data_IF_476858603620
#
_entry.id   IF_476858603620
#
_cell.length_a   1.000
_cell.length_b   1.000
_cell.length_c   1.000
_cell.angle_alpha   90.00
_cell.angle_beta   90.00
_cell.angle_gamma   90.00
#
_symmetry.space_group_name_H-M   'P 1'
#
loop_
_entity.id
_entity.type
_entity.pdbx_description
1 polymer ?
#
# COMPACT_ATOMS: atom_id res chain seq x y z
N UNK A 1 -46.19 -16.76 50.50
CA UNK A 1 -45.53 -17.19 51.26
C UNK A 1 -44.21 -16.15 51.55
N UNK A 2 -44.20 -16.07 52.39
CA UNK A 2 -43.92 -15.90 53.79
C UNK A 2 -42.56 -16.68 53.94
N UNK A 3 -41.50 -16.39 54.59
CA UNK A 3 -41.17 -14.99 55.46
C UNK A 3 -39.63 -14.63 55.69
N UNK A 4 -38.95 -13.94 56.71
CA UNK A 4 -39.93 -12.43 57.26
C UNK A 4 -39.00 -11.93 58.13
N UNK A 5 -39.43 -10.50 58.49
CA UNK A 5 -39.04 -9.86 59.53
C UNK A 5 -38.55 -10.99 60.66
N UNK A 6 -37.56 -9.72 61.88
CA UNK A 6 -37.19 -8.77 62.00
C UNK A 6 -36.11 -8.46 63.00
N UNK A 7 -34.86 -7.67 63.15
CA UNK A 7 -35.26 -6.60 63.97
C UNK A 7 -33.89 -5.79 64.58
N UNK A 8 -33.77 -4.48 64.28
CA UNK A 8 -33.42 -3.78 65.75
C UNK A 8 -32.48 -3.67 67.03
N UNK A 9 -31.38 -3.16 67.53
CA UNK A 9 -32.09 -1.26 67.75
C UNK A 9 -30.56 -1.05 67.74
N UNK A 10 -30.98 0.89 68.01
CA UNK A 10 -30.06 1.48 68.88
C UNK A 10 -29.87 1.44 70.71
N UNK A 11 -29.33 1.80 70.79
CA UNK A 11 -27.82 3.41 70.63
C UNK A 11 -26.66 2.82 71.32
N UNK A 12 -25.47 3.81 71.78
CA UNK A 12 -25.97 4.85 72.85
C UNK A 12 -24.29 5.58 72.48
N UNK A 13 -24.55 6.75 73.25
CA UNK A 13 -22.82 7.58 73.20
C UNK A 13 -22.15 7.46 74.43
N UNK A 14 -20.30 7.47 74.45
CA UNK A 14 -19.94 8.09 75.35
C UNK A 14 -18.46 8.80 74.58
N UNK A 15 -17.71 9.27 75.42
CA UNK A 15 -16.72 10.36 74.76
C UNK A 15 -15.63 10.12 75.70
N UNK A 16 -14.57 11.44 74.89
CA UNK A 16 -13.17 11.62 75.36
C UNK A 16 -12.28 10.60 75.36
N UNK A 17 -11.17 10.57 74.58
CA UNK A 17 -10.35 11.84 74.79
C UNK A 17 -8.90 12.18 73.80
N UNK A 18 -8.34 13.30 74.17
CA UNK A 18 -6.76 13.34 72.82
C UNK A 18 -5.70 12.27 72.85
N UNK A 19 -5.26 11.96 72.02
CA UNK A 19 -3.48 12.48 72.25
C UNK A 19 -2.94 12.27 70.61
N UNK A 20 -1.83 13.09 70.13
CA UNK A 20 -1.36 13.49 69.28
C UNK A 20 -0.04 12.76 68.94
N UNK A 21 -0.20 12.00 67.45
CA UNK A 21 0.77 11.64 66.84
C UNK A 21 1.38 11.78 65.49
N UNK A 22 2.55 12.47 65.15
CA UNK A 22 2.55 12.46 63.75
C UNK A 22 3.14 10.97 63.06
N UNK A 23 2.63 11.02 61.70
CA UNK A 23 3.53 10.16 60.87
C UNK A 23 3.14 10.49 59.40
N UNK A 24 4.19 10.85 58.83
CA UNK A 24 4.10 11.47 57.14
C UNK A 24 3.38 10.32 56.21
N UNK A 25 3.12 11.43 55.26
CA UNK A 25 2.19 10.70 54.14
C UNK A 25 3.75 10.50 53.05
N UNK A 26 3.63 9.27 52.25
CA UNK A 26 4.60 8.96 51.32
C UNK A 26 4.11 9.64 50.49
N UNK A 27 4.90 10.89 49.37
CA UNK A 27 4.35 11.06 48.18
C UNK A 27 5.21 9.82 47.52
N UNK A 28 4.23 9.01 46.19
CA UNK A 28 4.49 8.35 45.39
C UNK A 28 5.09 8.71 43.48
N UNK A 29 6.42 9.39 43.84
CA UNK A 29 6.58 9.94 43.08
C UNK A 29 6.96 9.65 41.68
N UNK A 30 5.74 9.76 40.74
CA UNK A 30 5.53 8.86 39.22
C UNK A 30 7.14 9.88 38.50
N UNK A 31 8.25 8.73 38.15
CA UNK A 31 9.02 9.19 37.17
C UNK A 31 8.65 9.59 36.20
N UNK A 32 8.05 10.51 35.63
CA UNK A 32 8.37 10.99 34.03
C UNK A 32 10.44 10.89 33.90
N UNK A 33 10.77 10.36 33.05
CA UNK A 33 11.82 10.41 32.79
C UNK A 33 12.33 11.44 31.89
N UNK A 34 12.92 12.02 31.81
CA UNK A 34 13.43 13.32 31.23
C UNK A 34 14.24 12.55 30.03
N UNK A 35 13.55 12.07 29.29
CA UNK A 35 13.98 12.36 28.02
C UNK A 35 13.56 13.47 27.00
N UNK A 36 15.10 13.88 27.03
CA UNK A 36 14.36 15.57 26.33
C UNK A 36 15.69 16.01 26.92
N UNK A 37 17.25 15.90 26.32
CA UNK A 37 18.58 16.32 25.88
C UNK A 37 18.26 17.14 24.81
N UNK A 38 18.82 17.80 25.05
CA UNK A 38 19.21 18.74 23.97
C UNK A 38 19.99 18.45 22.62
N UNK A 39 19.48 17.76 21.45
CA UNK A 39 20.66 17.41 20.67
C UNK A 39 21.70 18.67 20.57
N UNK A 40 22.94 17.58 20.66
CA UNK A 40 24.23 18.74 20.24
C UNK A 40 24.34 18.77 18.68
N UNK A 41 24.71 20.24 18.26
CA UNK A 41 24.89 20.38 16.72
C UNK A 41 25.70 18.94 15.94
N UNK A 42 26.62 18.76 16.46
CA UNK A 42 27.06 17.29 15.57
C UNK A 42 25.97 15.98 15.85
N UNK A 43 25.34 15.77 17.03
CA UNK A 43 24.46 14.94 16.74
C UNK A 43 22.88 15.10 15.65
N UNK A 44 22.91 16.49 15.23
CA UNK A 44 21.84 16.88 13.96
C UNK A 44 22.41 16.66 13.19
N UNK A 45 23.63 16.60 12.73
CA UNK A 45 24.09 16.66 11.05
C UNK A 45 24.14 15.00 10.67
N UNK A 46 23.81 14.17 11.42
CA UNK A 46 22.60 12.50 10.77
C UNK A 46 21.80 12.58 10.45
N UNK A 47 20.70 13.84 10.39
CA UNK A 47 19.95 14.22 9.73
C UNK A 47 19.96 15.21 8.60
N UNK A 48 20.79 15.55 8.02
CA UNK A 48 21.05 16.90 7.23
C UNK A 48 20.83 16.30 5.43
N UNK A 49 19.55 16.84 5.24
CA UNK A 49 19.84 16.25 3.82
C UNK A 49 20.49 17.19 2.71
N UNK A 50 20.75 16.59 1.60
CA UNK A 50 21.95 16.96 0.75
C UNK A 50 20.77 18.23 0.30
N UNK A 51 21.73 19.13 -0.48
CA UNK A 51 20.87 20.65 -1.24
C UNK A 51 21.40 20.44 -2.51
N UNK A 52 20.49 20.62 -3.89
CA UNK A 52 21.18 20.98 -4.68
C UNK A 52 20.31 21.77 -5.96
N UNK A 53 21.07 22.65 -6.73
CA UNK A 53 20.65 23.53 -7.67
C UNK A 53 20.08 23.16 -8.40
N UNK A 54 19.22 23.22 -9.64
CA UNK A 54 18.93 21.77 -10.93
C UNK A 54 19.75 22.99 -11.83
N UNK A 55 19.69 23.99 -12.40
CA UNK A 55 20.38 24.49 -13.28
C UNK A 55 22.03 24.54 -12.85
N UNK A 56 22.80 23.97 -11.86
CA UNK A 56 23.71 24.28 -11.53
C UNK A 56 24.06 22.82 -11.89
N UNK A 57 23.21 21.65 -12.18
CA UNK A 57 23.50 20.30 -12.26
C UNK A 57 24.11 20.39 -13.19
N UNK A 58 25.43 19.62 -13.56
CA UNK A 58 25.95 18.72 -15.18
C UNK A 58 25.09 17.79 -15.13
N UNK A 59 25.17 16.68 -16.87
CA UNK A 59 24.46 15.84 -17.43
C UNK A 59 24.24 14.63 -16.32
N UNK A 60 25.36 14.81 -15.33
CA UNK A 60 25.46 13.24 -14.70
C UNK A 60 24.56 14.01 -13.47
N UNK A 61 24.61 14.80 -12.68
CA UNK A 61 24.45 14.54 -11.74
C UNK A 61 22.67 14.92 -11.69
N UNK A 62 22.04 15.58 -13.05
CA UNK A 62 20.84 15.51 -13.39
C UNK A 62 20.01 13.89 -13.68
N UNK A 63 21.33 13.41 -13.93
CA UNK A 63 21.06 11.89 -13.64
C UNK A 63 20.85 11.04 -12.38
N UNK A 64 22.05 11.43 -11.26
CA UNK A 64 22.36 10.79 -10.63
C UNK A 64 20.90 11.38 -9.52
N UNK A 65 20.57 12.35 -9.39
CA UNK A 65 19.50 13.28 -8.26
C UNK A 65 17.81 11.96 -8.64
N UNK A 66 18.00 11.66 -9.69
CA UNK A 66 16.61 11.07 -10.30
C UNK A 66 16.91 9.55 -9.97
N UNK A 67 18.01 8.71 -9.26
CA UNK A 67 18.20 7.25 -8.77
C UNK A 67 18.10 7.54 -7.10
N UNK A 68 17.31 6.22 -6.91
CA UNK A 68 16.55 5.69 -5.65
C UNK A 68 17.90 4.69 -4.93
N UNK A 69 17.46 4.62 -3.89
CA UNK A 69 18.26 3.89 -3.26
C UNK A 69 17.73 2.03 -3.21
N UNK A 70 18.29 2.01 -4.98
CA UNK A 70 17.92 0.27 -5.00
C UNK A 70 18.97 -0.53 -4.51
N UNK A 71 19.19 -1.68 -3.85
CA UNK A 71 19.55 -2.94 -4.06
C UNK A 71 19.45 -3.83 -5.29
N UNK A 72 20.84 -4.31 -5.85
CA UNK A 72 20.22 -5.30 -6.90
C UNK A 72 19.36 -6.25 -7.28
N UNK A 73 18.43 -6.29 -7.84
CA UNK A 73 17.07 -7.02 -7.83
C UNK A 73 17.78 -8.72 -8.16
N UNK A 74 19.03 -8.86 -9.00
CA UNK A 74 19.45 -9.80 -9.34
C UNK A 74 20.13 -10.68 -7.95
N UNK A 75 20.98 -9.75 -7.03
CA UNK A 75 21.40 -10.58 -6.03
C UNK A 75 19.91 -11.05 -4.96
N UNK A 76 18.89 -9.92 -4.87
CA UNK A 76 17.72 -10.34 -4.15
C UNK A 76 17.20 -11.80 -4.67
N UNK A 77 17.14 -12.07 -5.88
CA UNK A 77 16.44 -12.81 -6.78
C UNK A 77 17.33 -14.08 -6.20
N UNK A 78 18.71 -14.48 -6.31
CA UNK A 78 19.48 -15.59 -5.66
C UNK A 78 18.59 -15.89 -4.08
N UNK A 79 18.77 -14.97 -3.33
CA UNK A 79 17.96 -14.80 -2.33
C UNK A 79 16.54 -15.76 -2.02
N UNK A 80 15.69 -15.26 -2.95
CA UNK A 80 14.46 -15.53 -3.15
C UNK A 80 14.14 -16.76 -3.22
N UNK A 81 14.68 -17.30 -4.43
CA UNK A 81 14.52 -18.22 -5.64
C UNK A 81 14.48 -19.57 -4.85
N UNK A 82 15.62 -20.02 -4.03
CA UNK A 82 15.41 -21.50 -2.96
C UNK A 82 14.43 -21.44 -2.00
N UNK A 83 14.00 -20.20 -1.46
CA UNK A 83 12.62 -20.30 -0.90
C UNK A 83 11.29 -20.66 -1.91
N UNK A 84 11.13 -19.70 -3.11
CA UNK A 84 9.99 -20.12 -4.19
C UNK A 84 9.94 -21.70 -4.47
N UNK A 85 11.40 -22.14 -4.63
CA UNK A 85 11.23 -23.57 -5.61
C UNK A 85 11.02 -24.21 -3.99
N UNK A 86 11.32 -24.05 -3.11
CA UNK A 86 11.10 -25.18 -1.69
C UNK A 86 9.64 -24.97 -1.65
N UNK A 87 8.67 -23.98 -1.62
CA UNK A 87 7.53 -24.01 -1.61
C UNK A 87 6.54 -24.88 -2.27
N UNK A 88 6.97 -24.60 -3.79
CA UNK A 88 6.50 -25.29 -4.80
C UNK A 88 7.12 -26.39 -4.36
N UNK A 89 7.97 -26.95 -4.21
CA UNK A 89 8.44 -28.89 -3.93
C UNK A 89 7.70 -29.59 -2.56
N UNK A 90 7.17 -28.54 -1.64
CA UNK A 90 7.36 -29.03 -0.13
C UNK A 90 6.03 -28.31 0.04
N UNK A 91 5.02 -27.43 -0.09
CA UNK A 91 4.06 -27.31 0.42
C UNK A 91 4.04 -26.07 1.87
N UNK A 92 3.20 -26.66 2.67
CA UNK A 92 2.76 -25.89 3.86
C UNK A 92 4.62 -26.79 4.80
N UNK A 93 4.64 -27.53 4.67
CA UNK A 93 6.36 -28.02 5.32
C UNK A 93 7.19 -26.84 4.79
N UNK A 94 7.49 -26.78 3.74
CA UNK A 94 8.18 -25.02 3.55
C UNK A 94 7.53 -24.12 3.90
N UNK A 95 6.72 -23.66 3.86
CA UNK A 95 5.85 -22.77 4.46
C UNK A 95 6.68 -22.44 6.16
N UNK A 96 5.76 -23.62 6.68
CA UNK A 96 6.39 -23.72 8.38
C UNK A 96 7.92 -23.29 8.98
N UNK A 97 8.64 -24.30 7.56
CA UNK A 97 10.21 -24.00 8.26
C UNK A 97 10.36 -22.65 7.90
N UNK A 98 10.15 -21.82 6.82
CA UNK A 98 10.45 -20.37 6.83
C UNK A 98 9.52 -19.39 7.51
N UNK A 99 8.75 -20.16 8.00
CA UNK A 99 7.64 -19.07 9.47
C UNK A 99 8.97 -18.93 10.58
N UNK A 100 9.27 -20.36 10.60
CA UNK A 100 9.83 -20.86 12.11
C UNK A 100 11.51 -20.11 12.16
N UNK A 101 12.13 -20.03 10.53
CA UNK A 101 13.71 -19.30 10.51
C UNK A 101 12.82 -17.95 10.26
N UNK A 102 12.30 -16.82 10.10
CA UNK A 102 12.56 -15.60 9.76
C UNK A 102 11.33 -15.16 10.83
N UNK A 103 10.06 -15.67 10.78
CA UNK A 103 9.61 -15.23 12.10
C UNK A 103 9.49 -15.70 13.62
N UNK A 104 9.94 -16.97 13.73
CA UNK A 104 10.63 -17.62 14.60
C UNK A 104 9.40 -17.89 15.69
N UNK A 105 8.13 -18.50 14.94
CA UNK A 105 7.34 -18.96 15.09
C UNK A 105 6.53 -20.09 14.57
N UNK A 106 6.94 -20.98 15.34
CA UNK A 106 6.26 -22.40 14.79
C UNK A 106 4.54 -23.01 14.71
N UNK A 107 4.09 -23.19 13.52
CA UNK A 107 2.31 -23.46 13.34
C UNK A 107 2.29 -24.27 13.24
N UNK A 108 1.00 -25.19 14.26
CA UNK A 108 0.35 -26.43 13.31
C UNK A 108 -0.32 -26.12 11.88
N UNK A 109 -1.11 -25.06 11.90
CA UNK A 109 -1.65 -24.99 10.84
C UNK A 109 -1.47 -23.26 9.87
N UNK A 110 -0.66 -23.41 8.74
CA UNK A 110 -0.35 -22.05 8.29
C UNK A 110 -1.27 -21.75 7.85
N UNK A 111 -2.42 -21.96 6.92
CA UNK A 111 -3.59 -21.35 6.45
C UNK A 111 -4.70 -21.62 7.48
N UNK A 112 -5.71 -20.11 7.97
CA UNK A 112 -6.84 -20.61 8.35
C UNK A 112 -8.10 -20.13 7.42
N UNK A 113 -9.04 -20.31 7.55
CA UNK A 113 -10.38 -19.92 7.02
C UNK A 113 -11.16 -18.42 7.92
N UNK A 114 -11.57 -17.26 6.69
CA UNK A 114 -11.79 -16.30 8.22
C UNK A 114 -13.65 -16.61 8.91
N UNK A 115 -14.04 -17.47 8.66
CA UNK A 115 -15.48 -17.74 9.17
C UNK A 115 -15.49 -18.87 10.57
N UNK A 116 -14.22 -19.42 10.21
CA UNK A 116 -14.21 -20.08 11.69
C UNK A 116 -13.40 -19.14 12.73
N UNK A 117 -13.17 -18.44 12.89
CA UNK A 117 -11.79 -17.61 13.62
C UNK A 117 -13.18 -16.79 14.12
N UNK A 118 -13.42 -16.37 15.76
CA UNK A 118 -13.96 -15.63 16.51
C UNK A 118 -14.05 -14.24 16.03
N UNK A 119 -14.61 -13.45 16.18
CA UNK A 119 -14.69 -11.64 15.60
C UNK A 119 -13.48 -11.04 16.88
N UNK A 120 -12.49 -10.71 16.33
CA UNK A 120 -11.71 -9.99 17.40
C UNK A 120 -12.06 -9.03 18.30
N UNK A 121 -11.67 -8.75 19.54
CA UNK A 121 -11.99 -7.42 20.90
C UNK A 121 -10.76 -6.37 20.36
N UNK A 122 -11.42 -5.15 20.01
CA UNK A 122 -10.76 -4.18 20.02
C UNK A 122 -11.46 -3.03 20.41
N UNK A 123 -10.28 -2.15 21.17
CA UNK A 123 -10.99 -1.08 21.61
C UNK A 123 -11.96 0.26 20.19
N UNK A 124 -12.98 0.31 21.12
CA UNK A 124 -14.19 1.31 20.57
C UNK A 124 -13.55 2.42 19.74
N UNK A 125 -12.73 3.14 19.87
CA UNK A 125 -12.48 4.30 19.34
C UNK A 125 -11.14 4.01 17.78
N UNK A 126 -10.50 2.47 18.35
CA UNK A 126 -9.86 2.29 17.19
C UNK A 126 -10.68 1.34 16.23
N UNK A 127 -11.69 0.80 16.81
CA UNK A 127 -12.60 0.19 15.86
C UNK A 127 -13.30 1.41 14.76
N UNK A 128 -13.66 2.18 15.95
CA UNK A 128 -14.72 3.48 14.66
C UNK A 128 -13.61 3.89 13.84
N UNK A 129 -12.53 4.00 14.31
CA UNK A 129 -11.26 4.68 13.54
C UNK A 129 -10.78 3.75 11.96
N UNK A 130 -10.86 2.58 12.20
CA UNK A 130 -10.62 1.66 10.87
C UNK A 130 -12.75 1.38 10.02
N UNK A 131 -13.71 1.87 11.05
CA UNK A 131 -14.82 1.98 10.10
C UNK A 131 -15.23 3.07 9.39
N UNK A 132 -14.46 4.41 9.39
CA UNK A 132 -14.36 5.71 8.96
C UNK A 132 -13.45 5.22 7.79
N UNK A 133 -12.40 4.82 8.10
CA UNK A 133 -11.19 4.53 6.94
C UNK A 133 -12.46 3.66 5.90
N UNK A 134 -12.49 2.04 6.35
CA UNK A 134 -13.44 1.58 5.11
C UNK A 134 -14.77 2.02 4.84
N UNK A 135 -15.55 2.56 5.38
CA UNK A 135 -16.30 3.74 4.37
C UNK A 135 -15.76 4.85 3.22
N UNK A 136 -14.72 5.13 4.00
CA UNK A 136 -14.16 6.38 2.78
C UNK A 136 -13.60 5.19 1.56
N UNK A 137 -12.40 4.31 2.02
CA UNK A 137 -12.26 3.68 0.91
C UNK A 137 -13.08 2.73 0.24
N UNK A 138 -14.14 2.14 0.28
CA UNK A 138 -15.41 1.86 0.00
C UNK A 138 -15.84 2.74 -0.80
N UNK A 139 -16.56 3.71 -0.38
CA UNK A 139 -16.87 4.77 -1.07
C UNK A 139 -16.35 5.45 -2.85
N UNK A 140 -14.84 5.49 -2.56
CA UNK A 140 -14.03 5.88 -3.80
C UNK A 140 -13.91 5.07 -4.84
N UNK A 141 -13.99 3.59 -4.17
CA UNK A 141 -13.35 2.39 -4.87
C UNK A 141 -14.82 1.88 -5.63
N UNK A 142 -15.75 1.85 -5.24
CA UNK A 142 -17.37 2.05 -5.53
C UNK A 142 -17.75 2.53 -6.45
N UNK A 143 -17.14 4.07 -6.29
CA UNK A 143 -17.37 5.19 -7.52
C UNK A 143 -16.90 4.72 -8.56
N UNK A 144 -15.89 4.37 -9.00
CA UNK A 144 -15.27 3.14 -10.19
C UNK A 144 -15.94 1.84 -11.16
N UNK A 145 -17.25 1.99 -10.60
CA UNK A 145 -17.94 0.70 -11.14
C UNK A 145 -18.39 1.30 -12.32
N UNK A 146 -18.12 0.42 -13.40
CA UNK A 146 -18.64 0.93 -14.48
C UNK A 146 -17.83 1.68 -15.25
N UNK A 147 -16.47 2.21 -15.14
CA UNK A 147 -15.61 2.28 -15.38
C UNK A 147 -14.79 2.02 -17.10
N UNK A 148 -15.10 2.34 -17.85
CA UNK A 148 -14.62 1.47 -19.19
C UNK A 148 -15.53 0.45 -19.64
N UNK A 149 -16.74 0.06 -18.96
CA UNK A 149 -17.33 -0.63 -19.69
C UNK A 149 -18.29 -0.05 -21.30
N UNK A 150 -17.87 -0.73 -22.00
CA UNK A 150 -18.44 0.00 -23.61
C UNK A 150 -19.68 -1.33 -24.14
N UNK A 151 -20.47 -0.71 -25.05
CA UNK A 151 -21.39 -1.11 -26.00
C UNK A 151 -21.45 -0.31 -27.10
N UNK A 152 -21.15 -0.69 -28.40
CA UNK A 152 -21.14 0.76 -29.14
C UNK A 152 -21.46 -0.42 -30.74
N UNK A 153 -22.22 0.32 -31.87
CA UNK A 153 -22.45 -0.42 -32.95
C UNK A 153 -21.43 0.46 -34.00
N UNK A 154 -20.57 -0.55 -34.25
CA UNK A 154 -19.78 -0.20 -35.33
C UNK A 154 -19.85 0.55 -36.57
N UNK A 155 -20.62 -0.26 -36.81
CA UNK A 155 -21.55 -0.07 -38.26
C UNK A 155 -22.79 -1.44 -38.48
N UNK A 156 -23.89 -0.67 -39.02
CA UNK A 156 -25.14 -1.73 -39.01
C UNK A 156 -25.03 -3.08 -38.78
N UNK A 157 -25.42 -3.63 -38.06
CA UNK A 157 -25.65 -4.74 -37.59
C UNK A 157 -24.06 -5.68 -37.23
N UNK A 158 -23.34 -4.80 -36.83
CA UNK A 158 -22.21 -5.13 -35.90
C UNK A 158 -21.73 -4.35 -34.95
N UNK A 159 -22.30 -5.18 -33.62
CA UNK A 159 -22.31 -4.68 -32.18
C UNK A 159 -21.47 -5.04 -31.68
N UNK A 160 -20.20 -4.08 -31.18
CA UNK A 160 -19.37 -4.82 -30.16
C UNK A 160 -19.33 -4.12 -28.69
N UNK A 161 -18.98 -4.87 -27.39
CA UNK A 161 -19.01 -4.56 -26.14
C UNK A 161 -17.65 -4.62 -25.46
N UNK A 162 -17.77 -4.56 -23.95
CA UNK A 162 -16.33 -4.44 -23.39
C UNK A 162 -17.08 -4.39 -22.06
N UNK A 163 -16.67 -5.90 -21.16
CA UNK A 163 -17.82 -6.27 -19.74
C UNK A 163 -16.74 -6.60 -18.99
N UNK A 164 -16.75 -6.06 -17.75
CA UNK A 164 -15.70 -6.26 -16.57
C UNK A 164 -16.38 -7.33 -15.91
N UNK A 165 -15.45 -8.23 -15.20
CA UNK A 165 -15.22 -9.25 -14.49
C UNK A 165 -14.45 -9.53 -13.58
N UNK A 166 -14.51 -9.89 -12.00
CA UNK A 166 -13.78 -10.16 -11.23
C UNK A 166 -12.88 -11.26 -11.44
N UNK A 167 -11.11 -11.17 -11.04
CA UNK A 167 -10.62 -12.02 -10.71
C UNK A 167 -10.81 -13.26 -9.89
N UNK A 168 -10.94 -14.76 -10.06
CA UNK A 168 -11.40 -15.24 -8.97
C UNK A 168 -10.90 -15.82 -8.03
N UNK A 169 -9.69 -15.93 -7.79
CA UNK A 169 -8.89 -15.45 -6.51
C UNK A 169 -8.10 -14.89 -6.41
N UNK A 170 -7.99 -14.28 -5.54
CA UNK A 170 -6.84 -13.13 -5.26
C UNK A 170 -6.02 -13.19 -4.01
N UNK A 171 -4.73 -13.20 -4.08
CA UNK A 171 -3.60 -13.52 -3.55
C UNK A 171 -3.32 -11.45 -2.16
N UNK A 172 -3.88 -11.15 -1.20
CA UNK A 172 -3.51 -9.91 -0.42
C UNK A 172 -2.33 -10.01 0.57
N UNK A 173 -1.10 -9.54 0.41
CA UNK A 173 0.48 -9.49 0.81
C UNK A 173 -0.26 -8.06 2.17
N UNK A 174 0.17 -8.57 3.18
CA UNK A 174 -0.14 -7.44 4.42
C UNK A 174 0.89 -7.23 5.34
N UNK A 175 2.06 -6.61 5.18
CA UNK A 175 3.07 -6.36 5.89
C UNK A 175 2.91 -6.19 7.65
N UNK A 176 3.79 -7.48 8.22
CA UNK A 176 3.90 -7.05 8.93
C UNK A 176 5.65 -7.34 10.05
N UNK A 177 5.67 -7.99 11.36
CA UNK A 177 6.70 -7.69 12.04
C UNK A 177 7.61 -6.76 13.13
N UNK A 178 8.45 -5.81 12.23
CA UNK A 178 8.54 -4.32 12.97
C UNK A 178 7.90 -3.52 12.73
N UNK A 179 6.73 -3.07 12.04
CA UNK A 179 5.38 -2.84 12.12
C UNK A 179 4.69 -3.40 12.00
N UNK A 180 2.96 -3.15 11.81
CA UNK A 180 1.89 -3.93 11.17
C UNK A 180 0.74 -2.75 10.57
N UNK A 181 0.51 -3.07 9.49
CA UNK A 181 -0.33 -2.26 8.35
C UNK A 181 -1.73 -3.12 8.06
N UNK A 182 -2.92 -2.81 9.36
CA UNK A 182 -3.80 -3.15 8.82
C UNK A 182 -4.76 -2.28 7.82
N UNK A 183 -3.92 -0.84 8.05
CA UNK A 183 -4.71 -0.14 6.70
C UNK A 183 -4.31 -1.08 5.49
N UNK A 184 -3.10 -1.33 5.17
CA UNK A 184 -3.42 -2.37 4.19
C UNK A 184 -4.23 -3.32 3.31
N UNK A 185 -4.77 -4.17 4.55
CA UNK A 185 -5.66 -4.70 4.78
C UNK A 185 -6.86 -4.61 4.28
N UNK A 186 -7.51 -3.09 4.36
CA UNK A 186 -8.24 -2.19 3.97
C UNK A 186 -8.26 -1.79 2.38
N UNK A 187 -7.08 -1.41 2.02
CA UNK A 187 -6.60 -0.82 0.54
C UNK A 187 -6.20 -2.20 -0.41
N UNK A 188 -6.26 -3.25 -0.31
CA UNK A 188 -6.77 -4.07 -0.63
C UNK A 188 -7.78 -5.19 -0.64
N UNK A 189 -8.67 -5.42 0.25
CA UNK A 189 -9.50 -6.54 0.85
C UNK A 189 -10.89 -5.52 0.42
N UNK A 190 -11.19 -4.05 0.24
CA UNK A 190 -12.03 -3.24 0.31
C UNK A 190 -12.48 -3.21 -1.53
N UNK A 191 -11.42 -3.30 -2.10
CA UNK A 191 -11.51 -3.36 -3.65
C UNK A 191 -12.07 -4.86 -3.95
N UNK A 192 -11.13 -5.63 -3.83
CA UNK A 192 -11.54 -6.95 -3.71
C UNK A 192 -12.85 -7.18 -3.91
N UNK A 193 -13.28 -7.10 -2.67
CA UNK A 193 -15.43 -6.99 -2.07
C UNK A 193 -15.89 -6.70 -2.87
N UNK A 194 -15.76 -5.27 -3.23
CA UNK A 194 -16.72 -4.14 -4.46
C UNK A 194 -16.41 -4.98 -5.93
N UNK A 195 -15.31 -5.23 -6.40
CA UNK A 195 -15.30 -6.74 -7.45
C UNK A 195 -15.78 -7.79 -7.94
N UNK A 196 -16.12 -8.43 -6.61
CA UNK A 196 -16.55 -9.93 -6.18
C UNK A 196 -15.75 -10.89 -6.27
N UNK A 197 -14.04 -10.77 -6.15
CA UNK A 197 -13.40 -11.48 -6.37
C UNK A 197 -14.34 -12.86 -5.33
N UNK A 198 -14.22 -13.82 -5.56
CA UNK A 198 -14.39 -15.08 -5.25
C UNK A 198 -13.90 -15.75 -4.05
N UNK A 199 -12.60 -16.28 -4.26
CA UNK A 199 -11.62 -16.19 -3.10
C UNK A 199 -10.44 -15.68 -2.72
N UNK A 200 -10.45 -14.47 -1.63
CA UNK A 200 -9.69 -13.91 -1.09
C UNK A 200 -8.86 -14.26 -0.10
N UNK A 201 -7.60 -14.56 -0.42
CA UNK A 201 -6.36 -15.09 0.94
C UNK A 201 -5.35 -14.01 1.06
N UNK A 202 -5.52 -13.56 2.57
CA UNK A 202 -5.17 -12.49 3.17
C UNK A 202 -3.65 -13.35 3.59
N UNK A 203 -2.24 -12.80 2.99
CA UNK A 203 -1.15 -13.15 3.70
C UNK A 203 -0.63 -12.17 4.58
N UNK A 204 -0.27 -12.54 6.13
CA UNK A 204 0.30 -11.68 6.99
C UNK A 204 1.07 -12.69 8.33
N UNK A 205 2.43 -11.86 8.23
CA UNK A 205 3.33 -13.18 9.01
C UNK A 205 2.72 -13.09 10.49
N UNK A 206 2.46 -13.97 11.57
CA UNK A 206 2.06 -13.84 12.35
C UNK A 206 2.42 -13.10 13.96
N UNK A 207 1.94 -13.37 14.80
CA UNK A 207 2.25 -12.63 16.09
C UNK A 207 3.35 -13.65 17.01
N UNK A 208 4.38 -13.47 17.68
CA UNK A 208 5.13 -14.10 18.51
C UNK A 208 4.44 -15.11 19.40
N UNK A 209 3.24 -15.56 19.58
CA UNK A 209 1.87 -16.22 19.85
C UNK A 209 1.18 -17.41 18.87
N UNK A 210 1.86 -17.09 17.46
CA UNK A 210 1.26 -17.71 16.52
C UNK A 210 0.44 -17.20 16.04
N UNK A 211 -0.73 -16.45 16.82
CA UNK A 211 -1.52 -15.56 16.76
C UNK A 211 -1.97 -14.68 15.41
N UNK A 212 -2.82 -14.27 14.51
CA UNK A 212 -3.31 -13.09 13.48
C UNK A 212 -3.49 -11.80 14.91
N UNK A 213 -2.75 -10.61 14.11
CA UNK A 213 -3.10 -9.72 14.81
C UNK A 213 -4.42 -9.04 15.10
N UNK A 214 -4.78 -8.39 15.67
CA UNK A 214 -6.77 -8.11 15.84
C UNK A 214 -7.20 -7.35 14.89
N UNK A 215 -6.65 -6.30 14.73
CA UNK A 215 -6.72 -5.01 13.43
C UNK A 215 -6.87 -6.01 12.36
N UNK A 216 -5.78 -6.61 11.48
CA UNK A 216 -5.71 -7.28 10.51
C UNK A 216 -7.18 -8.18 10.39
N UNK A 217 -7.25 -9.36 11.13
CA UNK A 217 -8.41 -10.19 11.55
C UNK A 217 -10.00 -9.15 11.32
N UNK A 218 -9.92 -8.48 12.04
CA UNK A 218 -11.12 -7.07 12.12
C UNK A 218 -11.29 -7.20 10.66
N UNK A 219 -10.42 -6.19 9.82
CA UNK A 219 -10.56 -5.80 8.87
C UNK A 219 -10.69 -6.97 7.75
N UNK A 220 -10.31 -7.97 7.63
CA UNK A 220 -10.23 -9.25 7.21
C UNK A 220 -11.85 -9.65 7.34
N UNK A 221 -12.54 -9.97 8.18
CA UNK A 221 -13.76 -10.34 8.28
C UNK A 221 -14.83 -9.26 7.95
N UNK A 222 -14.39 -7.90 8.11
CA UNK A 222 -15.32 -6.70 7.69
C UNK A 222 -15.48 -6.68 6.02
N UNK A 223 -14.14 -6.98 5.51
CA UNK A 223 -14.02 -6.92 4.01
C UNK A 223 -14.29 -8.41 3.38
N UNK A 224 -14.51 -9.06 4.21
CA UNK A 224 -14.65 -10.42 3.23
C UNK A 224 -14.08 -11.40 2.95
N UNK A 225 -13.10 -11.40 3.10
CA UNK A 225 -11.71 -12.24 3.25
C UNK A 225 -12.21 -13.48 3.45
N UNK A 226 -11.18 -14.38 2.86
CA UNK A 226 -12.02 -15.82 2.98
C UNK A 226 -11.07 -16.90 3.35
N UNK A 227 -9.77 -16.35 4.04
CA UNK A 227 -8.75 -17.29 3.82
C UNK A 227 -7.88 -16.21 4.35
N UNK A 228 -7.12 -16.66 5.50
CA UNK A 228 -5.85 -15.92 6.38
C UNK A 228 -4.48 -16.74 6.02
N UNK A 229 -3.53 -16.73 5.60
CA UNK A 229 -2.37 -17.43 5.13
C UNK A 229 -1.15 -16.95 6.64
N UNK A 230 -0.77 -17.77 8.07
CA UNK A 230 -0.29 -17.16 8.53
C UNK A 230 1.18 -16.98 8.02
N UNK A 231 1.86 -16.36 7.29
CA UNK A 231 3.25 -15.95 6.52
C UNK A 231 3.50 -15.00 5.86
N UNK A 232 4.54 -14.35 6.17
CA UNK A 232 5.45 -13.13 5.71
C UNK A 232 6.35 -13.21 4.45
N UNK A 233 6.93 -12.86 3.85
CA UNK A 233 8.05 -12.64 2.98
C UNK A 233 7.78 -13.66 1.50
N UNK A 234 8.88 -14.23 0.83
CA UNK A 234 8.86 -14.92 0.06
C UNK A 234 8.15 -16.12 0.19
N UNK A 235 8.04 -16.88 0.94
CA UNK A 235 7.63 -18.13 1.48
C UNK A 235 5.98 -17.83 1.53
N UNK A 236 5.08 -16.84 1.49
CA UNK A 236 3.92 -16.51 1.96
C UNK A 236 2.87 -16.08 -0.06
N UNK A 237 4.29 -15.17 -0.77
CA UNK A 237 3.73 -14.97 -2.18
C UNK A 237 4.28 -16.56 -2.52
N UNK A 238 5.19 -17.57 -2.60
CA UNK A 238 5.09 -18.45 -3.10
C UNK A 238 3.82 -19.31 -3.03
N UNK A 239 3.27 -19.42 -1.71
CA UNK A 239 2.53 -20.54 -1.12
C UNK A 239 1.19 -19.93 -1.50
N UNK A 240 0.83 -18.38 -1.91
CA UNK A 240 -0.34 -17.68 -2.43
C UNK A 240 -0.34 -18.29 -3.94
N UNK A 241 0.87 -18.18 -4.80
CA UNK A 241 1.04 -18.27 -6.68
C UNK A 241 0.70 -19.84 -6.63
N UNK A 242 1.52 -20.75 -6.33
CA UNK A 242 1.41 -22.10 -6.36
C UNK A 242 0.06 -22.53 -5.82
N UNK A 243 -0.06 -22.16 -4.83
CA UNK A 243 -0.96 -23.18 -3.65
C UNK A 243 -0.12 -24.51 -2.79
N UNK A 244 -0.75 -24.47 -1.58
CA UNK A 244 -0.26 -25.72 -0.93
C UNK A 244 -1.34 -26.26 -0.53
N UNK A 245 -0.82 -27.04 0.68
CA UNK A 245 -2.11 -28.34 1.02
C UNK A 245 -3.45 -27.69 1.54
N UNK A 246 -2.91 -26.33 2.15
CA UNK A 246 -3.88 -25.78 2.71
C UNK A 246 -4.40 -24.54 2.41
N UNK A 247 -3.19 -23.64 1.46
CA UNK A 247 -3.40 -22.48 0.86
C UNK A 247 -3.94 -22.37 -0.40
N UNK A 248 -5.20 -21.84 -0.65
CA UNK A 248 -5.78 -21.89 -1.90
C UNK A 248 -4.75 -21.01 -3.23
N UNK A 249 -4.63 -21.63 -4.27
CA UNK A 249 -3.46 -21.06 -5.25
C UNK A 249 -4.71 -19.67 -5.99
N UNK A 250 -4.02 -18.77 -6.47
CA UNK A 250 -4.58 -17.52 -6.89
C UNK A 250 -4.25 -17.15 -7.88
N UNK A 251 -5.02 -16.35 -8.76
CA UNK A 251 -4.81 -15.69 -10.36
C UNK A 251 -3.61 -14.71 -9.89
N UNK A 252 -3.82 -13.63 -9.47
CA UNK A 252 -3.14 -12.41 -9.22
C UNK A 252 -3.08 -12.57 -7.39
N UNK A 253 -1.46 -11.51 -7.12
CA UNK A 253 -1.09 -11.26 -6.04
C UNK A 253 -1.09 -9.93 -6.07
N UNK A 254 -1.45 -9.03 -5.22
CA UNK A 254 -1.20 -7.85 -4.80
C UNK A 254 -0.40 -7.52 -3.31
N UNK A 255 -0.09 -6.15 -2.87
CA UNK A 255 0.20 -5.68 -2.02
C UNK A 255 1.83 -5.29 -1.67
N UNK A 256 2.11 -4.12 -0.91
CA UNK A 256 3.07 -3.86 -0.79
C UNK A 256 4.72 -4.64 0.09
N UNK A 257 5.66 -4.43 0.23
CA UNK A 257 6.37 -5.61 0.99
C UNK A 257 7.88 -4.82 0.89
N UNK A 258 8.80 -5.65 1.44
CA UNK A 258 10.24 -5.42 1.67
C UNK A 258 10.92 -6.08 -0.10
N UNK A 259 11.70 -6.11 -0.18
CA UNK A 259 12.74 -5.90 -1.29
C UNK A 259 12.65 -7.52 -1.71
N UNK A 260 12.40 -8.18 -0.75
CA UNK A 260 12.55 -9.70 -0.89
C UNK A 260 10.91 -10.12 -1.17
N UNK A 261 9.79 -9.51 -0.70
CA UNK A 261 8.45 -9.99 -1.17
C UNK A 261 8.62 -9.31 -2.59
N UNK A 262 9.07 -8.04 -3.08
CA UNK A 262 8.82 -7.24 -4.56
C UNK A 262 9.51 -8.21 -5.41
N UNK A 263 10.34 -8.79 -5.12
CA UNK A 263 11.34 -9.86 -5.53
C UNK A 263 10.52 -11.36 -6.03
N UNK A 264 10.14 -11.83 -5.07
CA UNK A 264 9.11 -12.60 -5.31
C UNK A 264 8.16 -12.43 -6.00
N UNK A 265 6.98 -11.48 -6.03
CA UNK A 265 6.12 -11.20 -7.05
C UNK A 265 6.76 -11.35 -8.20
N UNK A 266 7.98 -10.77 -8.46
CA UNK A 266 8.50 -10.05 -9.77
C UNK A 266 8.78 -11.34 -10.83
N UNK A 267 9.12 -12.72 -9.87
CA UNK A 267 9.65 -13.81 -10.17
C UNK A 267 8.65 -14.39 -10.85
N UNK A 268 7.14 -14.68 -9.45
CA UNK A 268 6.33 -15.38 -9.79
C UNK A 268 5.21 -15.46 -11.09
N UNK A 269 5.56 -13.60 -11.65
CA UNK A 269 4.76 -13.66 -12.99
C UNK A 269 5.34 -13.98 -14.24
N UNK A 270 6.33 -14.50 -13.93
CA UNK A 270 7.26 -15.42 -15.02
C UNK A 270 7.63 -16.42 -14.99
N UNK A 271 6.73 -17.42 -14.42
CA UNK A 271 6.62 -18.71 -13.59
C UNK A 271 5.37 -19.51 -13.73
N UNK A 272 5.87 -20.96 -13.69
CA UNK A 272 4.69 -22.10 -13.97
C UNK A 272 3.14 -22.20 -13.59
N UNK A 273 3.32 -21.05 -11.72
CA UNK A 273 2.26 -20.72 -10.95
C UNK A 273 1.02 -20.19 -12.26
N UNK A 274 1.38 -19.81 -12.97
CA UNK A 274 0.20 -18.93 -14.18
C UNK A 274 -0.51 -17.85 -12.83
N UNK A 275 0.30 -16.78 -12.70
CA UNK A 275 -0.22 -16.18 -11.83
C UNK A 275 0.20 -14.48 -11.87
N UNK A 276 -0.64 -13.23 -11.80
CA UNK A 276 -0.23 -12.20 -11.74
C UNK A 276 0.33 -11.20 -10.88
N UNK A 277 0.73 -10.39 -10.82
CA UNK A 277 0.84 -9.27 -9.94
C UNK A 277 -0.23 -7.46 -10.42
N UNK A 278 0.15 -7.25 -9.31
CA UNK A 278 -0.71 -5.73 -9.63
C UNK A 278 0.56 -4.58 -9.46
N UNK A 279 1.47 -4.67 -8.79
CA UNK A 279 3.09 -4.14 -9.76
C UNK A 279 4.26 -4.50 -8.32
N UNK A 280 5.77 -4.07 -9.64
CA UNK A 280 6.52 -3.44 -8.17
C UNK A 280 6.25 -2.91 -7.41
N UNK A 281 6.02 -2.57 -6.10
CA UNK A 281 6.54 -1.70 -5.02
C UNK A 281 7.78 -2.35 -4.15
N UNK A 282 8.35 -1.19 -3.95
CA UNK A 282 9.40 -1.54 -3.35
C UNK A 282 9.61 -0.84 -2.09
N UNK A 283 10.76 -0.22 -1.53
CA UNK A 283 10.40 0.65 -0.17
C UNK A 283 10.01 2.08 -0.54
N UNK A 284 9.27 2.65 -0.06
CA UNK A 284 7.84 3.67 -0.11
C UNK A 284 8.48 5.28 -0.44
N UNK A 285 8.20 6.14 -1.25
CA UNK A 285 9.19 7.62 -1.33
C UNK A 285 7.51 8.50 -1.48
N UNK A 286 8.51 9.67 -0.95
CA UNK A 286 7.44 10.97 -1.61
C UNK A 286 8.45 11.97 -2.23
N UNK A 287 7.76 12.91 -2.79
CA UNK A 287 8.27 13.76 -3.29
C UNK A 287 7.35 15.30 -2.78
N UNK A 288 7.78 16.14 -2.06
CA UNK A 288 7.14 17.57 -1.64
C UNK A 288 7.51 18.59 -2.73
N UNK A 289 7.02 19.29 -3.15
CA UNK A 289 6.96 20.65 -3.79
C UNK A 289 6.17 21.68 -3.33
N UNK A 290 7.15 22.26 -2.42
CA UNK A 290 6.86 23.63 -1.21
C UNK A 290 7.35 25.02 -1.92
N UNK A 291 6.56 25.98 -1.98
CA UNK A 291 6.96 27.32 -1.97
C UNK A 291 7.54 27.78 -0.87
N UNK A 292 7.61 29.35 -0.91
CA UNK A 292 7.62 30.29 0.30
C UNK A 292 7.08 30.43 1.35
N UNK A 293 5.59 30.23 1.32
CA UNK A 293 3.91 30.74 2.05
C UNK A 293 3.67 28.97 2.74
N UNK A 294 4.25 27.99 2.27
CA UNK A 294 4.20 26.89 2.90
C UNK A 294 4.87 26.50 4.31
N UNK A 295 4.11 26.02 5.20
CA UNK A 295 4.85 26.18 6.66
C UNK A 295 6.16 25.16 7.03
N UNK A 296 7.34 25.60 7.07
CA UNK A 296 8.98 24.76 6.89
C UNK A 296 8.92 23.49 8.15
N UNK A 297 7.77 23.87 9.67
CA UNK A 297 7.51 22.75 10.00
C UNK A 297 6.44 21.59 9.65
N UNK A 298 5.65 22.01 8.45
CA UNK A 298 4.69 21.15 7.93
C UNK A 298 5.21 20.43 6.95
N UNK A 299 6.20 20.70 5.94
CA UNK A 299 6.71 20.51 5.10
C UNK A 299 7.95 19.22 5.37
N UNK A 300 8.46 19.39 6.78
CA UNK A 300 9.32 18.69 7.59
C UNK A 300 8.82 17.32 7.89
N UNK A 301 7.43 17.66 8.76
CA UNK A 301 6.55 16.52 8.75
C UNK A 301 6.25 15.53 8.19
N UNK A 302 6.02 16.49 6.61
CA UNK A 302 5.39 15.44 5.38
C UNK A 302 6.92 14.35 4.86
N UNK A 303 7.82 15.42 5.08
CA UNK A 303 8.64 14.35 4.37
C UNK A 303 9.44 13.48 5.27
N UNK A 304 9.35 13.48 6.53
CA UNK A 304 9.36 12.59 7.55
C UNK A 304 8.59 11.13 8.31
N UNK A 305 7.33 11.81 7.58
CA UNK A 305 6.23 10.13 7.79
C UNK A 305 6.46 9.12 7.34
N UNK A 306 7.33 9.90 5.66
CA UNK A 306 7.53 8.36 4.85
C UNK A 306 9.25 8.43 4.86
N UNK A 307 10.38 8.98 5.79
CA UNK A 307 11.66 8.74 5.76
C UNK A 307 11.52 7.58 7.30
N UNK A 308 10.18 7.60 8.21
CA UNK A 308 10.81 6.66 9.58
C UNK A 308 9.72 5.40 8.45
N UNK A 309 9.62 5.28 7.28
CA UNK A 309 8.71 3.88 7.30
C UNK A 309 9.89 2.33 6.91
N UNK A 310 11.06 3.25 6.30
CA UNK A 310 12.63 1.96 6.42
C UNK A 310 13.75 3.10 5.93
N UNK A 311 14.82 2.30 6.42
CA UNK A 311 15.83 2.96 6.18
C UNK A 311 16.49 3.29 4.60
N UNK A 312 15.73 2.37 3.48
CA UNK A 312 15.82 2.59 2.12
C UNK A 312 14.70 3.22 1.13
N UNK A 313 13.64 4.13 2.43
CA UNK A 313 12.86 5.20 1.88
C UNK A 313 13.42 5.97 1.73
N UNK A 314 12.67 7.16 0.24
CA UNK A 314 13.77 8.43 0.28
C UNK A 314 12.94 9.45 -0.09
N UNK A 315 12.74 10.41 -0.17
CA UNK A 315 12.15 11.67 0.47
C UNK A 315 12.97 13.18 -0.57
N UNK A 316 11.93 13.35 -1.09
CA UNK A 316 12.59 14.49 -1.52
C UNK A 316 11.79 16.15 -1.62
N UNK A 317 12.60 17.11 -1.41
CA UNK A 317 11.91 18.17 -1.69
C UNK A 317 12.60 18.89 -2.80
N UNK A 318 11.13 19.68 -3.36
CA UNK A 318 11.40 20.38 -4.49
C UNK A 318 10.98 21.87 -4.47
N UNK A 319 12.08 22.91 -4.21
CA UNK A 319 11.27 24.29 -4.02
C UNK A 319 11.94 25.39 -4.85
N UNK A 320 11.93 26.45 -4.74
CA UNK A 320 12.13 27.46 -5.24
C UNK A 320 13.26 28.51 -4.26
N UNK A 321 13.92 29.37 -5.19
CA UNK A 321 15.22 30.56 -4.72
C UNK A 321 14.32 31.44 -3.65
N UNK A 322 13.21 31.97 -3.52
CA UNK A 322 12.75 32.71 -2.57
C UNK A 322 12.09 31.39 -1.52
N UNK A 323 12.44 30.24 -1.33
CA UNK A 323 11.88 29.71 -0.21
C UNK A 323 13.23 29.39 1.06
N UNK A 324 12.79 29.81 2.47
CA UNK A 324 13.70 29.66 3.52
C UNK A 324 14.41 28.06 3.55
N UNK A 325 14.82 27.54 3.12
CA UNK A 325 15.13 26.25 2.78
C UNK A 325 16.28 25.64 3.97
N UNK A 326 16.53 26.53 4.80
CA UNK A 326 17.56 26.52 6.20
C UNK A 326 16.36 26.00 6.99
N UNK A 327 15.18 27.15 7.46
CA UNK A 327 14.43 26.63 8.60
C UNK A 327 13.65 24.81 8.08
N UNK A 328 13.25 24.64 6.74
CA UNK A 328 12.76 23.71 6.41
C UNK A 328 13.80 22.48 6.79
N UNK A 329 14.93 22.85 6.47
CA UNK A 329 16.31 21.74 7.09
C UNK A 329 16.09 21.71 8.07
N UNK A 330 16.59 22.75 8.89
CA UNK A 330 16.78 23.00 10.85
C UNK A 330 15.19 21.92 11.11
N UNK A 331 14.23 22.30 10.75
CA UNK A 331 12.58 21.21 11.11
C UNK A 331 12.54 20.27 10.81
N UNK A 332 13.47 19.99 9.80
CA UNK A 332 13.43 18.44 9.55
C UNK A 332 14.88 17.75 10.44
N UNK A 333 15.66 18.63 10.88
CA UNK A 333 16.37 17.70 11.65
C UNK A 333 16.25 17.98 13.14
N UNK A 334 15.56 18.58 13.51
CA UNK A 334 14.79 18.93 14.77
C UNK A 334 13.96 17.91 15.06
N UNK A 335 13.32 17.48 14.14
CA UNK A 335 11.75 16.89 14.34
C UNK A 335 12.42 15.53 14.51
N UNK A 336 13.12 14.77 13.29
CA UNK A 336 13.57 13.56 12.90
C UNK A 336 14.35 12.93 14.38
N UNK A 337 15.08 13.97 15.56
CA UNK A 337 15.46 13.67 16.86
C UNK A 337 14.39 13.35 17.90
N UNK A 338 13.32 13.85 17.29
CA UNK A 338 12.32 13.70 18.58
C UNK A 338 11.34 12.09 18.20
N UNK A 339 11.78 11.84 17.46
CA UNK A 339 11.15 10.79 16.53
C UNK A 339 11.56 9.22 17.18
N UNK A 340 10.61 8.48 17.54
CA UNK A 340 10.63 7.09 18.39
C UNK A 340 11.46 6.00 16.96
N UNK A 341 11.49 6.29 15.99
CA UNK A 341 12.74 5.77 14.87
C UNK A 341 13.65 6.50 14.26
N UNK A 342 14.55 7.29 15.10
CA UNK A 342 15.39 8.43 14.55
C UNK A 342 16.16 7.24 13.99
N UNK A 343 16.92 6.31 14.26
CA UNK A 343 17.82 5.56 13.12
C UNK A 343 17.30 5.10 12.54
N UNK A 344 15.96 4.97 12.25
CA UNK A 344 16.02 4.51 10.49
C UNK A 344 15.44 5.33 9.56
N UNK A 345 14.96 6.86 10.36
CA UNK A 345 14.69 8.25 9.55
C UNK A 345 16.36 8.63 9.14
N UNK A 346 17.31 8.45 10.13
CA UNK A 346 18.64 9.06 9.84
C UNK A 346 19.33 8.79 8.12
N UNK A 347 18.97 6.71 8.05
CA UNK A 347 19.31 6.48 7.01
C UNK A 347 18.77 6.65 5.58
N UNK A 348 17.06 6.68 5.59
CA UNK A 348 16.55 7.34 5.17
C UNK A 348 16.81 8.66 4.30
N UNK A 349 16.91 9.75 5.18
CA UNK A 349 17.64 11.28 5.18
C UNK A 349 19.10 11.08 4.32
N UNK A 350 19.91 10.21 4.44
CA UNK A 350 21.31 10.01 4.32
C UNK A 350 21.54 9.92 2.68
N UNK A 351 20.54 9.49 2.22
CA UNK A 351 20.66 9.37 0.23
C UNK A 351 18.92 10.06 0.07
N UNK A 352 18.53 10.81 1.20
CA UNK A 352 17.26 12.22 0.77
C UNK A 352 18.15 13.36 0.65
N UNK A 353 17.43 14.21 -0.50
CA UNK A 353 17.85 15.56 -0.85
C UNK A 353 16.64 16.68 -1.51
N UNK A 354 17.24 17.95 -1.16
CA UNK A 354 16.42 18.83 -1.78
C UNK A 354 17.01 19.05 -2.97
N UNK A 355 16.21 20.15 -3.92
CA UNK A 355 16.48 20.45 -4.77
C UNK A 355 15.81 22.13 -5.59
N UNK A 356 16.57 22.88 -5.53
CA UNK A 356 16.20 24.13 -5.94
C UNK A 356 15.87 24.18 -7.44
N UNK A 357 14.41 24.19 -8.19
CA UNK A 357 14.36 24.60 -9.23
C UNK A 357 14.12 26.42 -9.49
N UNK A 358 13.94 26.65 -10.82
CA UNK A 358 13.70 27.87 -10.84
C UNK A 358 12.34 28.49 -10.84
N UNK A 359 11.64 27.68 -11.56
CA UNK A 359 10.04 27.78 -11.06
C UNK A 359 8.74 26.47 -11.00
N UNK A 360 7.57 26.85 -10.82
CA UNK A 360 6.78 25.42 -10.83
C UNK A 360 6.33 24.49 -12.21
N UNK A 361 6.80 25.10 -13.18
CA UNK A 361 7.01 24.44 -14.70
C UNK A 361 8.34 23.20 -14.22
N UNK A 362 9.26 23.69 -13.78
CA UNK A 362 10.25 23.40 -13.46
C UNK A 362 10.50 22.36 -12.63
N UNK A 363 9.51 22.93 -11.39
CA UNK A 363 8.81 21.32 -9.98
C UNK A 363 7.86 20.34 -10.75
N UNK A 364 7.41 20.55 -11.67
CA UNK A 364 6.00 19.81 -12.53
C UNK A 364 7.40 18.63 -13.38
N UNK A 365 8.44 19.16 -13.88
CA UNK A 365 8.95 18.95 -14.99
C UNK A 365 10.01 17.93 -13.96
N UNK A 366 10.98 18.29 -12.87
CA UNK A 366 11.72 17.48 -11.88
C UNK A 366 10.60 16.15 -11.00
N UNK A 367 9.32 16.73 -11.20
CA UNK A 367 8.29 15.73 -10.76
C UNK A 367 8.13 14.57 -11.99
N UNK A 368 7.74 14.61 -12.52
CA UNK A 368 7.41 14.12 -13.92
C UNK A 368 8.72 13.37 -14.09
N UNK A 369 9.80 13.48 -14.19
CA UNK A 369 11.14 13.26 -14.42
C UNK A 369 11.35 11.85 -13.21
N UNK A 370 11.62 12.23 -12.10
CA UNK A 370 11.63 11.68 -10.93
C UNK A 370 10.52 10.40 -11.06
N UNK A 371 9.11 10.59 -11.29
CA UNK A 371 8.39 9.65 -11.24
C UNK A 371 8.02 9.30 -9.59
N UNK A 372 7.38 10.49 -8.80
CA UNK A 372 7.25 9.71 -6.80
C UNK A 372 6.42 8.77 -6.70
N UNK A 373 6.41 7.70 -6.16
CA UNK A 373 5.10 7.26 -4.99
C UNK A 373 3.69 8.09 -4.90
N UNK A 374 4.44 9.36 -3.94
CA UNK A 374 3.41 10.23 -3.41
C UNK A 374 4.00 11.04 -4.21
N UNK A 375 3.27 12.70 -4.15
CA UNK A 375 3.39 13.63 -4.39
C UNK A 375 2.81 14.45 -3.79
N UNK A 376 3.36 15.54 -3.15
CA UNK A 376 2.71 16.59 -2.44
C UNK A 376 2.91 18.08 -2.95
N UNK A 377 1.80 18.69 -3.35
CA UNK A 377 1.73 19.40 -4.31
C UNK A 377 1.74 20.97 -2.70
N UNK A 378 2.36 21.42 -1.77
CA UNK A 378 2.48 22.40 -0.68
C UNK A 378 2.63 23.88 -1.36
N UNK A 379 1.63 24.19 -2.24
CA UNK A 379 2.05 25.69 -2.61
C UNK A 379 0.57 26.28 -2.95
N UNK A 380 0.32 27.40 -2.94
CA UNK A 380 -0.94 28.74 -3.32
C UNK A 380 -1.48 27.73 -4.89
N UNK A 381 -2.57 27.77 -4.80
CA UNK A 381 -3.12 27.22 -6.36
C UNK A 381 -2.92 26.17 -6.69
N UNK A 382 -2.13 24.83 -5.60
CA UNK A 382 -1.80 23.58 -6.06
C UNK A 382 -2.76 22.73 -7.13
N UNK A 383 -4.23 22.85 -7.51
CA UNK A 383 -5.44 22.63 -8.17
C UNK A 383 -4.86 23.17 -9.83
N UNK A 384 -4.39 24.27 -10.13
CA UNK A 384 -3.96 24.75 -11.39
C UNK A 384 -2.94 24.02 -11.57
N UNK A 385 -1.83 23.54 -11.39
CA UNK A 385 -0.82 22.62 -11.55
C UNK A 385 -0.98 20.96 -11.73
N UNK A 386 -2.62 20.47 -11.29
CA UNK A 386 -2.62 18.99 -12.14
C UNK A 386 -2.17 18.92 -12.96
N UNK A 387 -2.73 19.21 -13.92
CA UNK A 387 -2.88 19.40 -15.54
C UNK A 387 -1.21 19.12 -15.94
N UNK A 388 -0.27 19.06 -15.50
CA UNK A 388 1.07 19.40 -15.57
C UNK A 388 1.76 18.37 -15.03
N UNK A 389 1.05 17.52 -14.15
CA UNK A 389 1.76 16.53 -13.32
C UNK A 389 1.77 14.87 -14.02
N UNK A 390 2.23 14.78 -14.92
CA UNK A 390 2.11 13.34 -15.65
C UNK A 390 2.29 12.32 -14.90
N UNK A 391 3.21 12.28 -14.22
CA UNK A 391 3.82 10.79 -13.58
C UNK A 391 3.51 10.87 -11.74
N UNK A 392 2.89 10.64 -11.30
CA UNK A 392 2.67 10.31 -9.78
C UNK A 392 1.55 8.65 -9.59
N UNK A 393 2.05 8.44 -8.05
CA UNK A 393 1.35 7.46 -7.80
C UNK A 393 -0.46 7.98 -7.30
N UNK A 394 -0.37 8.86 -6.44
CA UNK A 394 -1.16 9.68 -5.83
C UNK A 394 -0.43 10.75 -5.22
N UNK A 395 -1.41 11.81 -5.55
CA UNK A 395 -1.18 13.49 -5.83
C UNK A 395 -1.93 13.88 -4.36
N UNK A 396 -1.44 14.75 -3.64
CA UNK A 396 -1.85 15.25 -2.54
C UNK A 396 -1.54 17.20 -2.95
N UNK A 397 -2.95 18.08 -2.94
CA UNK A 397 -2.68 19.31 -2.82
C UNK A 397 -2.96 20.17 -1.50
N UNK A 398 -2.49 20.99 -1.92
CA UNK A 398 -2.20 22.30 -0.63
C UNK A 398 -1.67 21.94 0.79
N UNK A 399 -2.00 22.83 1.98
CA UNK A 399 -1.44 22.78 3.16
C UNK A 399 -1.83 22.27 3.84
N UNK A 400 -3.43 21.68 3.82
CA UNK A 400 -3.99 20.79 4.47
C UNK A 400 -4.04 19.14 4.20
N UNK A 401 -3.36 18.88 3.58
CA UNK A 401 -3.24 17.32 2.90
C UNK A 401 -2.24 16.50 2.85
N UNK A 402 -1.60 16.30 4.00
CA UNK A 402 -0.35 15.37 4.30
C UNK A 402 -0.61 13.77 4.04
N UNK A 403 0.55 13.15 3.57
CA UNK A 403 0.28 11.83 2.87
C UNK A 403 -0.69 10.95 3.80
N UNK A 404 -0.75 11.41 5.06
CA UNK A 404 -1.19 10.18 6.17
C UNK A 404 -2.26 10.45 6.05
N UNK A 405 -2.78 11.11 5.49
CA UNK A 405 -4.34 10.89 5.24
C UNK A 405 -4.67 10.06 4.11
N UNK A 406 -3.98 9.79 3.16
CA UNK A 406 -4.27 8.62 2.16
C UNK A 406 -3.70 7.30 2.68
N UNK A 407 -2.63 7.37 3.38
CA UNK A 407 -2.47 6.18 3.94
C UNK A 407 -3.30 5.54 4.89
N UNK A 408 -3.93 6.37 5.23
CA UNK A 408 -5.21 5.53 6.01
C UNK A 408 -6.87 5.61 6.29
N UNK A 409 -6.81 6.72 5.58
CA UNK A 409 -8.23 7.66 5.49
C UNK A 409 -9.58 8.21 4.41
N UNK A 410 -8.70 8.73 3.42
CA UNK A 410 -9.44 9.88 2.60
C UNK A 410 -9.90 9.24 1.27
N UNK A 411 -9.84 7.89 1.25
CA UNK A 411 -10.32 7.10 0.32
C UNK A 411 -9.29 6.38 -0.78
N UNK A 412 -8.38 7.28 -0.68
CA UNK A 412 -7.81 7.04 -1.86
C UNK A 412 -6.29 5.41 -1.41
N UNK A 413 -6.22 4.72 -2.41
CA UNK A 413 -5.27 3.57 -2.10
C UNK A 413 -3.53 3.81 -1.94
N UNK A 414 -3.20 3.29 -0.61
CA UNK A 414 -1.80 3.43 -0.24
C UNK A 414 -1.10 2.45 -1.04
N UNK A 415 -1.01 1.84 -2.05
CA UNK A 415 -0.71 0.59 -2.62
C UNK A 415 -0.13 0.81 -3.86
N UNK A 416 0.91 1.72 -4.21
CA UNK A 416 1.11 2.40 -5.31
C UNK A 416 2.59 2.06 -5.41
N UNK A 417 3.27 2.07 -7.20
CA UNK A 417 4.03 1.96 -7.71
C UNK A 417 5.19 3.04 -7.28
N UNK A 418 5.53 2.43 -6.53
CA UNK A 418 7.17 2.91 -6.25
C UNK A 418 8.44 3.31 -7.37
N UNK A 419 10.23 3.27 -6.84
CA UNK A 419 10.82 3.32 -7.76
C UNK A 419 10.39 4.20 -9.04
N UNK A 420 9.79 4.95 -9.40
CA UNK A 420 9.57 5.62 -10.95
C UNK A 420 8.82 4.44 -11.59
N UNK A 421 8.08 3.77 -11.00
CA UNK A 421 6.89 2.73 -11.88
C UNK A 421 5.83 3.05 -12.40
N UNK A 422 5.68 4.99 -11.63
CA UNK A 422 4.17 5.91 -11.70
C UNK A 422 4.58 6.32 -13.22
N UNK A 423 5.53 6.00 -13.93
CA UNK A 423 5.52 6.05 -15.55
C UNK A 423 5.14 5.32 -15.92
N UNK A 424 4.04 4.00 -15.97
CA UNK A 424 3.56 2.94 -16.46
C UNK A 424 2.72 2.11 -15.92
N UNK A 425 2.61 2.26 -14.42
CA UNK A 425 2.21 1.63 -13.39
C UNK A 425 0.75 2.41 -12.86
N UNK A 426 -0.45 2.26 -12.67
CA UNK A 426 -1.64 3.00 -11.56
C UNK A 426 -1.20 2.64 -9.81
N UNK A 427 -1.99 3.33 -9.31
CA UNK A 427 -1.75 2.81 -7.82
C UNK A 427 -3.15 1.46 -8.10
N UNK A 428 -3.07 0.52 -6.66
CA UNK A 428 -4.13 -0.25 -7.06
C UNK A 428 -5.85 0.36 -6.61
N UNK A 429 -6.50 -0.25 -7.73
CA UNK A 429 -7.84 0.42 -7.98
C UNK A 429 -8.96 -0.80 -7.87
N UNK A 430 -10.35 -0.44 -8.25
CA UNK A 430 -11.31 -1.37 -8.82
C UNK A 430 -10.87 -2.33 -9.84
N UNK A 431 -10.25 -1.78 -10.48
CA UNK A 431 -9.64 -1.82 -11.89
C UNK A 431 -8.52 -3.16 -11.83
N UNK A 432 -8.04 -3.10 -10.80
CA UNK A 432 -6.90 -3.95 -10.63
C UNK A 432 -7.36 -5.33 -10.18
N UNK A 433 -8.43 -5.67 -9.95
CA UNK A 433 -9.29 -7.11 -9.53
C UNK A 433 -10.21 -7.83 -10.34
N UNK A 434 -10.40 -6.83 -11.70
CA UNK A 434 -11.37 -7.37 -12.89
C UNK A 434 -10.38 -7.27 -13.90
N UNK A 435 -11.19 -8.00 -15.22
CA UNK A 435 -10.56 -8.01 -16.84
C UNK A 435 -11.67 -7.57 -17.39
N UNK A 436 -11.30 -7.16 -17.98
CA UNK A 436 -12.53 -6.55 -19.17
C UNK A 436 -12.31 -7.69 -20.55
N UNK A 437 -13.49 -8.19 -20.58
CA UNK A 437 -13.70 -8.89 -21.75
C UNK A 437 -14.62 -8.51 -22.89
N UNK A 438 -13.68 -8.53 -24.42
CA UNK A 438 -14.88 -8.07 -25.50
C UNK A 438 -15.46 -8.98 -25.84
N UNK A 439 -17.23 -8.33 -26.04
CA UNK A 439 -17.91 -9.53 -26.91
C UNK A 439 -18.37 -8.94 -28.03
N UNK A 440 -18.39 -9.84 -29.49
CA UNK A 440 -18.80 -9.22 -30.61
C UNK A 440 -20.07 -10.35 -30.70
N UNK A 441 -21.42 -9.33 -31.49
CA UNK A 441 -22.34 -10.17 -32.12
C UNK A 441 -22.49 -9.05 -33.40
N UNK A 442 -22.80 -10.07 -34.34
CA UNK A 442 -23.26 -9.71 -35.87
C UNK A 442 -24.72 -10.24 -36.24
N UNK A 443 -25.70 -9.89 -36.61
CA UNK A 443 -26.77 -9.50 -37.36
C UNK A 443 -26.25 -10.64 -38.83
N UNK A 444 -26.64 -11.17 -39.14
CA UNK A 444 -26.52 -11.57 -40.77
C UNK A 444 -26.15 -10.46 -41.63
N UNK A 445 -27.02 -9.35 -42.24
CA UNK A 445 -26.86 -7.76 -42.97
C UNK A 445 -25.48 -7.72 -42.33
N UNK A 446 -24.91 -7.29 -40.89
CA UNK A 446 -23.99 -7.08 -40.85
C UNK A 446 -22.71 -7.81 -41.17
N UNK A 447 -22.83 -9.44 -41.05
CA UNK A 447 -21.65 -10.08 -41.59
C UNK A 447 -21.88 -10.16 -43.11
N UNK A 448 -23.14 -10.07 -43.82
CA UNK A 448 -22.87 -9.81 -45.32
C UNK A 448 -22.35 -8.40 -45.53
N UNK A 449 -22.32 -7.70 -45.00
CA UNK A 449 -21.63 -6.18 -45.00
C UNK A 449 -20.36 -5.98 -44.56
N UNK A 450 -19.87 -6.88 -43.71
CA UNK A 450 -18.02 -6.90 -43.11
C UNK A 450 -17.51 -7.94 -43.52
N UNK A 451 -17.88 -9.04 -44.00
CA UNK A 451 -17.39 -10.30 -44.68
C UNK A 451 -16.63 -10.61 -45.73
N UNK A 452 -17.04 -9.60 -46.67
CA UNK A 452 -16.16 -9.59 -48.17
C UNK A 452 -14.84 -8.45 -47.75
N UNK A 453 -14.79 -8.08 -46.28
CA UNK A 453 -13.15 -7.11 -46.20
C UNK A 453 -12.66 -7.91 -45.48
N UNK A 454 -13.31 -9.18 -44.56
CA UNK A 454 -12.37 -9.91 -43.42
C UNK A 454 -11.80 -10.96 -44.60
N UNK A 455 -12.57 -11.35 -45.50
CA UNK A 455 -12.16 -12.49 -46.66
C UNK A 455 -11.01 -11.65 -47.23
N UNK A 456 -10.75 -10.80 -47.55
CA UNK A 456 -9.14 -10.18 -48.43
C UNK A 456 -8.90 -9.69 -47.90
N UNK A 457 -8.84 -9.72 -46.41
CA UNK A 457 -7.53 -9.69 -45.54
C UNK A 457 -6.97 -10.66 -44.87
N UNK A 458 -7.94 -11.51 -44.71
CA UNK A 458 -7.33 -12.70 -44.49
C UNK A 458 -6.69 -13.71 -46.08
N UNK A 459 -6.84 -13.00 -46.50
CA UNK A 459 -5.82 -13.68 -48.08
C UNK A 459 -4.86 -13.05 -48.23
N UNK A 460 -4.71 -11.67 -47.97
CA UNK A 460 -3.43 -10.79 -47.84
C UNK A 460 -2.64 -11.60 -46.42
N UNK A 461 -3.12 -12.10 -46.05
CA UNK A 461 -2.44 -12.65 -44.82
C UNK A 461 -1.93 -14.27 -45.38
N UNK A 462 -2.70 -14.91 -45.70
CA UNK A 462 -2.23 -15.85 -46.29
C UNK A 462 -3.22 -17.45 -45.14
N UNK A 463 -4.21 -16.32 -44.45
CA UNK A 463 -4.99 -16.92 -43.51
C UNK A 463 -6.40 -17.86 -44.60
N UNK A 464 -5.99 -18.64 -45.08
CA UNK A 464 -7.31 -19.74 -46.00
C UNK A 464 -8.44 -20.13 -45.19
N UNK A 465 -8.19 -20.60 -43.90
CA UNK A 465 -8.85 -21.05 -42.96
C UNK A 465 -9.88 -19.91 -42.16
N UNK A 466 -9.11 -19.01 -41.89
CA UNK A 466 -10.06 -17.29 -41.45
C UNK A 466 -10.63 -16.89 -42.45
N UNK A 467 -10.37 -16.77 -44.15
CA UNK A 467 -11.02 -16.76 -44.94
C UNK A 467 -12.83 -17.46 -44.97
N UNK A 468 -12.50 -18.87 -45.11
CA UNK A 468 -13.82 -20.15 -45.30
C UNK A 468 -14.49 -19.75 -43.57
N UNK A 469 -14.05 -19.86 -42.57
CA UNK A 469 -14.82 -19.31 -41.26
C UNK A 469 -16.31 -18.43 -41.84
N UNK A 470 -15.79 -16.99 -42.74
CA UNK A 470 -16.66 -16.53 -43.29
C UNK A 470 -17.30 -16.51 -44.77
N UNK A 471 -16.42 -17.39 -45.37
CA UNK A 471 -17.25 -17.32 -46.67
C UNK A 471 -18.42 -18.41 -47.00
N UNK A 472 -18.12 -19.34 -45.74
CA UNK A 472 -18.82 -20.24 -45.92
C UNK A 472 -19.97 -19.70 -45.09
N UNK A 473 -20.19 -18.77 -44.66
CA UNK A 473 -21.57 -18.26 -43.68
C UNK A 473 -22.24 -17.47 -45.03
N UNK A 474 -21.40 -16.82 -45.49
CA UNK A 474 -22.02 -15.69 -46.73
C UNK A 474 -22.62 -16.59 -47.76
N UNK A 475 -22.17 -18.14 -48.22
CA UNK A 475 -22.71 -18.72 -49.74
C UNK A 475 -21.65 -18.05 -50.43
N UNK A 476 -20.18 -17.57 -50.41
CA UNK A 476 -19.16 -17.66 -51.22
C UNK A 476 -18.44 -18.58 -51.12
N UNK A 477 -17.59 -18.74 -52.50
CA UNK A 477 -16.47 -19.92 -52.91
C UNK A 477 -15.50 -18.67 -52.68
#
# INVERSE_FOLDING_TARGET
ATGGATRSATTTTTTRARRETTRGGRGVTTMRSRAGALATSASLEIFAMKTYVERELDARGRVEVMKRPRVDFTQILDVVRPIVDAVSARGDAAVREYTEKFDGVTLDATTVRVEDLPDPVLDDDVKKAFDVAYENIKAFHAAQKGNGDVDVVTMPGVRCRRVARPIGAVGLYVPGGTAVLPSTALMLAVPAAIAGCERVVLATPPRKDGSIVPEVLYVAKKAGVTHILKAGGAQAIAAMGYGTETCPKVDKIFGPGNQFVTAAKMSLQNSDAMVSIDMPAGPSEVLVIADKDAPPAHVAADLLSQAEHGPDSQVVLVTFPDVDLKAITDAVAKQASELPRADITAKALGHSYAVVVDDMAAACDFSNRYAPEHLIVNVENAESYLPQLDNAGSIFLGRWTPESVGDYASGTNHVLPTYGYSRMYSGVSLDSFIKYMTVQELSREGLEALGPHVARMATVEGLDAHRSAVTLRLGMD
#
